data_IF_639348539660
#
_entry.id   IF_639348539660
#
_cell.length_a   1.000
_cell.length_b   1.000
_cell.length_c   1.000
_cell.angle_alpha   90.00
_cell.angle_beta   90.00
_cell.angle_gamma   90.00
#
_symmetry.space_group_name_H-M   'P 1'
#
loop_
_entity.id
_entity.type
_entity.pdbx_description
1 polymer ?
#
# COMPACT_ATOMS: atom_id res chain seq x y z
N UNK A 1 16.12 -12.47 -21.17
CA UNK A 1 16.24 -11.33 -21.94
C UNK A 1 17.54 -11.30 -21.69
N UNK A 2 18.62 -10.25 -22.23
CA UNK A 2 19.99 -9.64 -21.71
C UNK A 2 19.25 -7.84 -21.57
N UNK A 3 20.41 -7.76 -20.94
CA UNK A 3 20.56 -6.35 -20.19
C UNK A 3 20.80 -5.32 -21.47
N UNK A 4 21.15 -5.39 -22.04
CA UNK A 4 21.21 -4.23 -23.22
C UNK A 4 19.68 -4.33 -24.38
N UNK A 5 18.94 -5.62 -24.13
CA UNK A 5 17.64 -5.55 -24.51
C UNK A 5 16.90 -5.15 -23.72
N UNK A 6 17.17 -5.10 -22.30
CA UNK A 6 16.20 -4.66 -21.43
C UNK A 6 16.54 -3.59 -21.53
N UNK A 7 17.84 -2.56 -21.80
CA UNK A 7 17.83 -1.38 -21.83
C UNK A 7 17.24 -0.23 -22.82
N UNK A 8 17.12 -0.97 -24.28
CA UNK A 8 16.40 -0.89 -25.33
C UNK A 8 15.00 -0.58 -25.19
N UNK A 9 14.35 -1.64 -24.57
CA UNK A 9 13.05 -1.75 -24.23
C UNK A 9 12.42 -0.91 -23.69
N UNK A 10 13.17 -0.19 -22.57
CA UNK A 10 12.58 0.88 -21.28
C UNK A 10 13.20 2.60 -22.15
N UNK A 11 14.00 2.51 -23.17
CA UNK A 11 14.65 3.65 -23.42
C UNK A 11 15.82 4.00 -22.23
N UNK A 12 16.53 3.23 -22.18
CA UNK A 12 17.48 3.50 -20.80
C UNK A 12 18.98 2.95 -21.74
N UNK A 13 20.27 3.55 -21.02
CA UNK A 13 21.21 3.19 -21.62
C UNK A 13 21.74 2.35 -20.92
N UNK A 14 22.40 1.38 -21.25
CA UNK A 14 23.37 -0.24 -20.35
C UNK A 14 24.12 0.10 -19.24
N UNK A 15 24.73 1.18 -18.85
CA UNK A 15 25.15 1.78 -17.77
C UNK A 15 24.36 1.98 -17.28
N UNK A 16 22.75 3.11 -17.32
CA UNK A 16 21.86 3.33 -16.22
C UNK A 16 21.29 1.71 -15.95
N UNK A 17 21.33 0.89 -16.68
CA UNK A 17 20.34 -0.43 -15.76
C UNK A 17 21.54 -0.84 -14.75
N UNK A 18 22.89 -1.19 -15.40
CA UNK A 18 23.74 -1.46 -14.23
C UNK A 18 23.60 -0.80 -13.30
N UNK A 19 23.53 0.80 -13.03
CA UNK A 19 23.75 1.47 -11.46
C UNK A 19 22.49 1.05 -11.05
N UNK A 20 21.12 0.02 -11.41
CA UNK A 20 20.30 0.10 -10.82
C UNK A 20 20.28 -1.05 -10.46
N UNK A 21 21.17 -2.07 -11.28
CA UNK A 21 21.47 -3.78 -10.69
C UNK A 21 22.47 -3.90 -9.51
N UNK A 22 23.25 -2.80 -9.76
CA UNK A 22 24.36 -2.13 -8.36
C UNK A 22 23.65 -1.66 -7.23
N UNK A 23 22.37 -1.44 -7.67
CA UNK A 23 21.74 -0.41 -6.28
C UNK A 23 22.62 1.02 -6.37
N UNK A 24 23.27 1.72 -7.07
CA UNK A 24 24.27 2.90 -7.01
C UNK A 24 23.17 4.33 -7.28
N UNK A 25 22.24 3.68 -8.65
CA UNK A 25 20.65 4.58 -8.58
C UNK A 25 19.73 3.94 -7.81
N UNK A 26 18.93 4.37 -6.88
CA UNK A 26 17.53 4.45 -6.81
C UNK A 26 16.35 4.41 -8.36
N UNK A 27 15.42 3.63 -7.96
CA UNK A 27 14.65 3.07 -9.47
C UNK A 27 13.48 4.16 -8.75
N UNK A 28 12.52 4.42 -9.76
CA UNK A 28 11.15 5.21 -9.11
C UNK A 28 10.46 4.60 -9.63
N UNK A 29 8.83 4.35 -8.81
CA UNK A 29 7.66 3.66 -8.83
C UNK A 29 7.53 3.50 -10.51
N UNK A 30 7.27 4.08 -11.61
CA UNK A 30 7.26 4.35 -12.80
C UNK A 30 8.00 3.84 -13.72
N UNK A 31 9.50 3.42 -13.55
CA UNK A 31 10.81 2.62 -14.02
C UNK A 31 10.10 1.15 -14.02
N UNK A 32 9.97 0.79 -12.53
CA UNK A 32 9.95 -0.42 -11.89
C UNK A 32 8.41 -0.79 -12.84
N UNK A 33 7.23 -0.01 -13.01
CA UNK A 33 6.45 -1.00 -13.71
C UNK A 33 7.00 -1.08 -15.19
N UNK A 34 7.41 -0.30 -15.85
CA UNK A 34 7.80 -0.32 -17.06
C UNK A 34 9.04 -2.09 -17.00
N UNK A 35 9.38 -2.25 -16.12
CA UNK A 35 10.40 -3.18 -15.67
C UNK A 35 9.97 -4.45 -16.07
N UNK A 36 8.46 -4.30 -15.21
CA UNK A 36 7.50 -5.27 -14.56
C UNK A 36 6.71 -5.99 -15.85
N UNK A 37 6.21 -4.76 -15.96
CA UNK A 37 5.77 -4.49 -18.14
C UNK A 37 6.71 -5.84 -19.24
N UNK A 38 7.82 -5.50 -19.26
CA UNK A 38 8.89 -5.64 -20.23
C UNK A 38 9.37 -7.41 -19.90
N UNK A 39 9.46 -7.22 -18.76
CA UNK A 39 10.14 -8.98 -17.64
C UNK A 39 8.87 -9.87 -17.70
N UNK A 40 7.16 -9.18 -18.06
CA UNK A 40 6.43 -10.14 -17.90
C UNK A 40 6.22 -11.09 -16.67
N UNK A 41 6.56 -9.95 -15.50
CA UNK A 41 6.12 -10.26 -14.16
C UNK A 41 4.98 -9.17 -13.91
N UNK A 42 4.67 -9.37 -12.28
CA UNK A 42 3.87 -8.63 -11.51
C UNK A 42 4.94 -8.01 -10.74
N UNK A 43 4.25 -6.52 -10.34
CA UNK A 43 5.59 -5.69 -10.02
C UNK A 43 5.40 -5.90 -8.53
N UNK A 44 4.93 -6.87 -7.76
CA UNK A 44 5.49 -7.21 -6.89
C UNK A 44 6.51 -8.09 -6.70
N UNK A 45 6.78 -9.10 -7.52
CA UNK A 45 7.95 -9.55 -7.88
C UNK A 45 9.29 -9.28 -7.27
N UNK A 46 9.43 -7.44 -7.52
CA UNK A 46 10.72 -6.73 -7.34
C UNK A 46 10.83 -6.53 -5.54
N UNK A 47 9.78 -7.18 -5.09
CA UNK A 47 9.61 -6.80 -3.17
C UNK A 47 9.52 -8.10 -3.04
N UNK A 48 9.41 -9.74 -3.45
CA UNK A 48 9.34 -10.45 -2.65
C UNK A 48 10.29 -11.00 -1.94
N UNK A 49 11.42 -10.84 -2.00
CA UNK A 49 12.47 -11.23 -1.03
C UNK A 49 12.64 -9.46 -0.14
N UNK A 50 12.07 -8.86 -0.19
CA UNK A 50 12.08 -7.56 1.07
C UNK A 50 11.58 -7.96 2.11
N UNK A 51 12.16 -7.97 3.25
CA UNK A 51 11.61 -7.88 4.39
C UNK A 51 10.28 -7.68 4.95
N UNK A 52 8.97 -8.03 5.12
CA UNK A 52 8.13 -7.85 5.44
C UNK A 52 7.94 -6.45 5.84
N UNK A 53 7.68 -5.37 5.35
CA UNK A 53 7.47 -4.38 5.47
C UNK A 53 7.05 -3.45 6.74
N UNK A 54 6.42 -4.30 7.96
CA UNK A 54 6.14 -3.49 9.17
C UNK A 54 7.26 -2.47 9.60
N UNK A 55 8.72 -2.83 9.45
CA UNK A 55 9.45 -1.76 10.34
C UNK A 55 9.32 -0.54 8.99
N UNK A 56 9.56 -0.96 7.76
CA UNK A 56 9.76 0.23 6.91
C UNK A 56 8.47 1.35 6.27
N UNK A 57 7.46 0.18 6.66
CA UNK A 57 5.51 1.15 5.93
C UNK A 57 5.87 2.35 6.99
N UNK A 58 6.34 2.45 8.44
CA UNK A 58 6.55 3.50 9.50
C UNK A 58 7.15 5.03 8.65
N UNK A 59 8.05 4.89 7.87
CA UNK A 59 9.20 5.95 7.19
C UNK A 59 8.45 6.56 6.32
N UNK A 60 7.21 5.64 5.25
CA UNK A 60 6.46 6.11 4.67
C UNK A 60 5.28 6.40 4.78
N UNK A 61 4.93 6.23 5.83
CA UNK A 61 3.35 7.17 6.45
C UNK A 61 3.63 8.16 7.81
N UNK A 62 5.29 8.95 7.31
CA UNK A 62 5.49 9.97 8.15
C UNK A 62 4.55 11.47 6.89
N UNK A 63 4.01 11.29 6.04
CA UNK A 63 3.05 12.48 5.81
C UNK A 63 1.59 12.45 5.88
N UNK A 64 1.31 11.97 6.63
CA UNK A 64 -0.36 11.91 6.63
C UNK A 64 -0.81 11.51 8.28
N UNK A 65 -1.30 11.99 9.13
CA UNK A 65 -1.96 11.59 10.45
C UNK A 65 -2.84 10.44 9.94
N UNK A 66 -2.53 8.86 9.74
CA UNK A 66 -2.65 8.03 9.51
C UNK A 66 -2.07 6.84 10.62
N UNK A 67 -2.55 6.55 11.37
CA UNK A 67 -2.37 5.84 12.66
C UNK A 67 -2.09 4.76 11.46
N UNK A 68 -0.57 3.87 11.37
CA UNK A 68 -0.86 2.58 11.04
C UNK A 68 -1.57 1.62 11.03
N UNK A 69 -2.41 1.21 9.69
CA UNK A 69 -3.99 0.65 9.75
C UNK A 69 -3.03 -0.96 9.90
N UNK A 70 -2.68 -1.59 10.92
CA UNK A 70 -2.31 -2.73 11.29
C UNK A 70 -2.67 -3.81 10.71
N UNK A 71 -1.80 -4.51 9.82
CA UNK A 71 -2.71 -5.67 8.76
C UNK A 71 -3.20 -6.68 9.60
N UNK A 72 -3.27 -6.92 10.98
CA UNK A 72 -3.64 -8.11 11.23
C UNK A 72 -4.90 -7.02 12.09
N UNK A 73 -5.41 -5.90 12.59
CA UNK A 73 -6.82 -5.34 12.52
C UNK A 73 -7.65 -5.82 11.27
N UNK A 74 -7.45 -5.69 9.60
CA UNK A 74 -8.28 -6.08 8.63
C UNK A 74 -8.16 -7.34 8.53
N UNK A 75 -7.24 -8.19 9.26
CA UNK A 75 -7.07 -9.61 9.07
C UNK A 75 -8.31 -10.30 10.29
N UNK A 76 -8.98 -9.32 11.18
CA UNK A 76 -9.74 -10.01 11.87
C UNK A 76 -10.86 -10.50 11.88
N UNK A 77 -11.61 -11.43 12.23
CA UNK A 77 -13.09 -12.03 11.72
C UNK A 77 -13.62 -11.29 12.17
N UNK A 78 -13.50 -10.52 12.97
CA UNK A 78 -14.92 -8.99 12.95
C UNK A 78 -14.92 -8.30 12.23
N UNK A 79 -13.90 -7.39 11.94
CA UNK A 79 -13.31 -6.54 10.46
C UNK A 79 -14.55 -6.91 9.21
N UNK A 80 -14.13 -8.57 9.31
CA UNK A 80 -14.42 -8.95 7.85
C UNK A 80 -15.90 -8.40 7.73
N UNK A 81 -16.43 -9.68 9.37
CA UNK A 81 -17.86 -9.82 9.60
C UNK A 81 -18.40 -8.00 9.23
N UNK A 82 -18.34 -6.91 9.64
CA UNK A 82 -18.37 -5.87 9.92
C UNK A 82 -18.75 -5.17 8.77
N UNK A 83 -17.32 -5.70 7.37
CA UNK A 83 -17.43 -5.10 6.01
C UNK A 83 -18.48 -5.62 5.63
N UNK A 84 -18.48 -7.24 5.43
CA UNK A 84 -19.48 -8.10 4.94
C UNK A 84 -21.57 -7.44 5.00
N UNK A 85 -21.24 -7.12 6.70
CA UNK A 85 -22.78 -6.85 7.04
C UNK A 85 -23.08 -5.42 6.59
N UNK A 86 -22.28 -4.69 6.76
CA UNK A 86 -22.17 -2.96 5.90
C UNK A 86 -22.41 -2.84 4.17
N UNK A 87 -22.26 -4.09 3.43
CA UNK A 87 -21.89 -3.74 2.12
C UNK A 87 -23.81 -4.49 1.72
N UNK A 88 -24.38 -5.30 2.92
CA UNK A 88 -25.64 -5.98 2.83
C UNK A 88 -26.57 -5.07 2.66
N UNK A 89 -26.25 -3.98 3.09
CA UNK A 89 -27.16 -2.49 3.58
C UNK A 89 -27.60 -2.39 2.32
N UNK A 90 -29.14 -2.60 1.25
CA UNK A 90 -29.83 -2.21 0.36
C UNK A 90 -29.39 -0.69 0.71
N UNK A 91 -30.04 0.01 1.30
CA UNK A 91 -30.71 1.26 1.50
C UNK A 91 -29.20 2.15 1.60
N UNK A 92 -29.07 3.24 0.76
CA UNK A 92 -27.95 4.07 0.90
C UNK A 92 -27.71 5.12 2.19
N UNK A 93 -29.07 5.46 2.29
CA UNK A 93 -28.96 6.40 3.26
C UNK A 93 -29.30 6.06 4.57
N UNK A 94 -29.73 4.26 4.88
CA UNK A 94 -29.35 4.23 6.34
C UNK A 94 -27.68 3.42 6.46
N UNK A 95 -27.27 2.78 4.96
CA UNK A 95 -25.22 3.27 5.25
C UNK A 95 -24.88 4.11 5.62
N UNK A 96 -25.54 4.92 5.18
CA UNK A 96 -24.53 6.34 5.30
C UNK A 96 -24.90 6.73 6.64
N UNK A 97 -25.91 6.80 7.33
CA UNK A 97 -26.56 7.12 8.89
C UNK A 97 -25.55 6.01 9.84
N UNK A 98 -25.02 4.81 9.65
CA UNK A 98 -24.26 4.03 10.10
C UNK A 98 -22.86 4.20 10.22
N UNK A 99 -22.43 4.67 9.02
CA UNK A 99 -20.89 5.19 8.46
C UNK A 99 -20.86 6.59 9.99
N UNK A 100 -21.77 7.46 9.87
CA UNK A 100 -21.53 8.87 10.41
C UNK A 100 -22.03 8.33 11.83
N UNK A 101 -22.60 7.55 12.54
CA UNK A 101 -22.84 6.82 13.76
C UNK A 101 -21.21 6.71 14.03
N UNK A 102 -20.43 5.56 13.66
CA UNK A 102 -19.52 5.21 13.45
C UNK A 102 -18.15 5.47 13.49
N UNK A 103 -18.21 6.52 12.88
CA UNK A 103 -17.57 7.80 12.80
C UNK A 103 -18.04 9.11 14.08
N UNK A 104 -18.65 9.06 14.82
CA UNK A 104 -19.06 10.20 15.82
C UNK A 104 -18.78 9.39 16.92
N UNK A 105 -18.68 8.29 16.90
CA UNK A 105 -18.22 7.03 18.55
C UNK A 105 -17.02 6.97 18.25
N UNK A 106 -16.24 7.07 17.09
CA UNK A 106 -14.54 6.82 16.83
C UNK A 106 -13.65 8.17 17.79
N UNK A 107 -14.77 9.31 16.69
CA UNK A 107 -14.04 10.56 17.55
C UNK A 107 -14.62 11.02 19.24
N UNK A 108 -15.52 10.36 19.44
CA UNK A 108 -15.87 10.49 21.17
C UNK A 108 -14.74 9.45 21.77
N UNK A 109 -14.58 8.98 21.67
CA UNK A 109 -13.06 8.07 22.53
C UNK A 109 -11.94 8.81 22.57
N UNK A 110 -11.23 9.43 21.09
CA UNK A 110 -10.19 10.34 20.73
C UNK A 110 -10.23 11.79 22.26
N UNK A 111 -11.47 11.95 22.18
CA UNK A 111 -12.06 13.25 23.19
C UNK A 111 -11.88 13.06 24.92
N UNK A 112 -11.90 11.43 25.64
CA UNK A 112 -12.38 10.89 26.61
C UNK A 112 -10.26 10.83 27.03
N UNK A 113 -9.63 10.17 25.86
CA UNK A 113 -8.46 9.84 26.36
C UNK A 113 -7.77 11.22 26.38
N UNK A 114 -7.91 12.04 25.70
CA UNK A 114 -7.83 13.66 26.35
C UNK A 114 -7.69 14.88 27.36
N UNK A 115 -8.47 14.08 27.93
CA UNK A 115 -8.67 14.57 29.54
C UNK A 115 -8.24 13.97 30.90
N UNK A 116 -7.67 12.80 30.48
CA UNK A 116 -7.14 11.60 31.76
C UNK A 116 -5.77 12.16 31.84
#
# INVERSE_FOLDING_TARGET
MSQEKLAKAVNLTFQQIQKYERGSNRIGASRLFQFAHVLDVPVSFFYDDMPDGSEKAKLLAADGNAEPFEQDQLARRETLELVRAYYRINDSTVRRRIFELTKTLSRSEDRLAKRS
#
